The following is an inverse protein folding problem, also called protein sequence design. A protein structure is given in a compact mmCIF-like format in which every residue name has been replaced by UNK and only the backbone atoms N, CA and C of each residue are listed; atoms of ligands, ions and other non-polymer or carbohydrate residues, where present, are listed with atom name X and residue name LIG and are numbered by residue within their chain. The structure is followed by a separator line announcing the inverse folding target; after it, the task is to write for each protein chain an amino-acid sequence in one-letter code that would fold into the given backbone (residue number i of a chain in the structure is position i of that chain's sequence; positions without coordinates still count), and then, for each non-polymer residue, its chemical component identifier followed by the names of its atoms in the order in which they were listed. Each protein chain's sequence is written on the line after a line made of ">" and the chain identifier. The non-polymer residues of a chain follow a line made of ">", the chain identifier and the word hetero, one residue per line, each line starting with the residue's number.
data_IF_746864366854
#
_entry.id   IF_746864366854
#
_cell.length_a   1.000
_cell.length_b   1.000
_cell.length_c   1.000
_cell.angle_alpha   90.00
_cell.angle_beta   90.00
_cell.angle_gamma   90.00
#
_symmetry.space_group_name_H-M   'P 1'
#
loop_
_entity.id
_entity.type
_entity.pdbx_description
1 polymer ?
#
# COMPACT_ATOMS: atom_id res chain seq x y z
N UNK A 1 -23.32 3.21 -20.76
CA UNK A 1 -23.77 2.54 -19.62
C UNK A 1 -23.12 1.18 -19.33
N UNK A 2 -21.79 1.96 -18.92
CA UNK A 2 -20.93 0.52 -18.05
C UNK A 2 -21.27 -0.08 -17.03
N UNK A 3 -21.46 -1.45 -17.53
CA UNK A 3 -21.95 -2.29 -16.61
C UNK A 3 -21.01 -2.02 -15.03
N UNK A 4 -21.76 -1.66 -13.88
CA UNK A 4 -20.84 -1.24 -12.45
C UNK A 4 -20.87 -2.96 -12.18
N UNK A 5 -20.88 -3.90 -12.66
CA UNK A 5 -21.20 -5.06 -11.86
C UNK A 5 -19.43 -5.88 -11.55
N UNK A 6 -18.55 -4.88 -11.66
CA UNK A 6 -16.78 -4.85 -11.46
C UNK A 6 -16.82 -4.82 -9.79
N UNK A 7 -17.41 -6.09 -9.19
CA UNK A 7 -17.39 -7.07 -7.98
C UNK A 7 -16.17 -7.19 -8.01
N UNK A 8 -15.25 -6.80 -6.57
CA UNK A 8 -14.12 -7.41 -6.57
C UNK A 8 -13.85 -9.32 -6.53
N UNK A 9 -13.27 -9.66 -7.75
CA UNK A 9 -12.93 -11.19 -7.79
C UNK A 9 -12.49 -11.45 -6.70
N UNK A 10 -13.16 -12.29 -5.74
CA UNK A 10 -12.91 -13.10 -4.58
C UNK A 10 -13.11 -14.59 -5.08
N UNK A 11 -12.58 -15.62 -4.34
CA UNK A 11 -12.25 -16.89 -4.73
C UNK A 11 -12.29 -17.26 -6.16
N UNK A 12 -11.15 -16.18 -6.59
CA UNK A 12 -11.12 -16.74 -8.28
C UNK A 12 -9.96 -18.14 -8.52
N UNK A 13 -9.80 -18.56 -7.56
CA UNK A 13 -8.96 -20.15 -7.62
C UNK A 13 -7.80 -19.76 -8.08
N UNK A 14 -7.04 -18.58 -7.98
CA UNK A 14 -5.78 -18.31 -8.46
C UNK A 14 -4.57 -19.28 -7.33
N UNK A 15 -3.44 -19.66 -7.84
CA UNK A 15 -2.83 -19.85 -7.04
C UNK A 15 -1.98 -18.88 -6.27
N UNK A 16 -1.82 -19.44 -4.85
CA UNK A 16 -1.58 -18.31 -3.30
C UNK A 16 0.13 -17.98 -3.98
N UNK A 17 0.09 -17.14 -4.23
CA UNK A 17 1.39 -16.47 -4.01
C UNK A 17 2.34 -17.01 -3.04
N UNK A 18 3.28 -17.76 -3.30
CA UNK A 18 4.15 -18.13 -1.89
C UNK A 18 5.39 -16.91 -1.23
N UNK A 19 5.53 -16.24 -0.46
CA UNK A 19 5.85 -15.40 0.53
C UNK A 19 6.93 -16.15 1.53
N UNK A 20 7.94 -15.93 1.39
CA UNK A 20 8.81 -16.60 2.95
C UNK A 20 8.34 -16.29 4.35
N UNK A 21 8.33 -17.08 4.89
CA UNK A 21 7.76 -16.76 6.48
C UNK A 21 8.44 -15.15 7.62
N UNK A 22 9.86 -14.87 6.73
CA UNK A 22 10.17 -13.69 7.35
C UNK A 22 9.41 -12.53 7.13
N UNK A 23 9.21 -12.46 5.52
CA UNK A 23 8.12 -11.26 5.18
C UNK A 23 7.11 -11.40 5.95
N UNK A 24 5.91 -12.42 5.97
CA UNK A 24 4.67 -12.62 6.18
C UNK A 24 5.18 -12.12 8.22
N UNK A 25 5.98 -12.89 8.78
CA UNK A 25 6.10 -12.40 10.10
C UNK A 25 6.47 -10.65 10.50
N UNK A 26 7.16 -10.22 9.36
CA UNK A 26 7.67 -8.65 9.50
C UNK A 26 6.17 -8.08 8.72
N UNK A 27 5.49 -8.40 7.75
CA UNK A 27 4.27 -7.81 7.96
C UNK A 27 3.38 -7.71 9.27
N UNK A 28 3.00 -8.71 9.37
CA UNK A 28 2.55 -9.26 11.06
C UNK A 28 2.65 -8.05 11.82
N UNK A 29 4.84 -8.01 12.44
CA UNK A 29 4.87 -6.97 13.23
C UNK A 29 4.39 -5.45 13.23
N UNK A 30 4.74 -4.96 11.36
CA UNK A 30 4.42 -3.46 11.20
C UNK A 30 3.03 -3.73 11.50
N UNK A 31 2.02 -3.85 10.95
CA UNK A 31 1.06 -3.51 10.91
C UNK A 31 -0.01 -3.87 12.32
N UNK A 32 0.67 -4.32 13.49
CA UNK A 32 -0.30 -3.54 14.99
C UNK A 32 0.84 -2.21 15.08
N UNK A 33 1.57 -1.59 14.51
CA UNK A 33 2.27 -0.27 14.69
C UNK A 33 1.54 0.56 14.45
N UNK A 34 1.28 1.80 15.45
CA UNK A 34 0.23 3.03 15.41
C UNK A 34 0.98 3.94 13.89
N UNK A 35 1.77 3.75 13.49
CA UNK A 35 2.50 4.70 12.45
C UNK A 35 1.67 4.22 10.95
N UNK A 36 1.34 3.05 10.94
CA UNK A 36 0.42 2.04 10.38
C UNK A 36 -1.15 1.97 10.27
N UNK A 37 -1.90 3.20 9.51
CA UNK A 37 -2.83 2.70 9.67
C UNK A 37 -3.72 2.85 8.22
N UNK A 38 -2.69 2.20 7.33
CA UNK A 38 -3.36 1.64 6.04
C UNK A 38 -2.03 0.74 5.03
N UNK A 39 -2.61 -0.34 4.48
CA UNK A 39 -2.13 -1.22 4.20
C UNK A 39 -2.05 -1.50 2.62
N UNK A 40 -1.66 -1.26 1.70
CA UNK A 40 -1.68 -1.95 0.46
C UNK A 40 -0.62 -2.67 -0.23
N UNK A 41 -1.50 -4.17 -0.29
CA UNK A 41 -0.89 -5.58 -0.42
C UNK A 41 -1.51 -5.92 -1.75
N UNK A 42 -0.28 -6.34 -2.61
CA UNK A 42 -1.03 -6.64 -4.61
C UNK A 42 -0.35 -8.16 -4.35
N UNK A 43 -0.92 -9.32 -3.56
CA UNK A 43 -0.53 -10.19 -3.71
C UNK A 43 -1.63 -11.19 -3.29
N UNK A 44 -1.99 -12.34 -4.43
CA UNK A 44 -2.87 -13.38 -3.42
C UNK A 44 -2.08 -14.22 -2.51
N UNK A 45 -2.60 -13.94 -1.13
CA UNK A 45 -1.89 -15.12 -0.13
C UNK A 45 -2.83 -14.64 1.18
N UNK A 46 -3.19 -16.21 1.52
CA UNK A 46 -4.39 -15.73 2.20
C UNK A 46 -3.43 -15.93 3.71
N UNK A 47 -2.65 -16.35 3.92
CA UNK A 47 -1.61 -16.28 5.08
C UNK A 47 -1.55 -14.91 5.82
N UNK A 48 -1.12 -13.71 4.56
CA UNK A 48 -0.70 -12.64 4.61
C UNK A 48 -2.18 -11.91 4.93
N UNK A 49 -3.49 -11.98 4.44
CA UNK A 49 -4.56 -11.21 4.50
C UNK A 49 -5.46 -11.38 5.27
N UNK A 50 -5.27 -12.93 6.35
CA UNK A 50 -5.97 -13.01 7.58
C UNK A 50 -5.16 -11.85 8.63
N UNK A 51 -3.97 -11.97 8.42
CA UNK A 51 -3.23 -11.21 9.15
C UNK A 51 -4.14 -9.75 9.42
N UNK A 52 -3.84 -9.01 7.72
CA UNK A 52 -4.47 -7.45 7.53
C UNK A 52 -5.73 -7.12 8.31
N UNK A 53 -7.07 -8.75 7.49
CA UNK A 53 -8.41 -8.55 8.17
C UNK A 53 -8.34 -8.42 9.54
N UNK A 54 -7.81 -9.45 10.49
CA UNK A 54 -7.27 -9.57 12.06
C UNK A 54 -7.42 -8.15 12.54
N UNK A 55 -6.54 -7.93 11.91
CA UNK A 55 -6.13 -6.40 11.75
C UNK A 55 -6.91 -5.28 12.63
N UNK A 56 -7.78 -5.27 10.80
CA UNK A 56 -8.59 -4.46 11.00
C UNK A 56 -9.83 -4.25 11.54
N UNK A 57 -10.28 -5.34 11.72
CA UNK A 57 -11.53 -5.79 13.03
C UNK A 57 -11.09 -5.50 13.94
N UNK A 58 -9.47 -5.95 14.56
CA UNK A 58 -9.31 -5.51 16.20
C UNK A 58 -9.37 -4.27 16.46
N UNK A 59 -9.21 -3.01 15.10
CA UNK A 59 -9.38 -1.84 15.34
C UNK A 59 -10.55 -1.02 15.30
N UNK A 60 -11.46 -1.74 14.06
CA UNK A 60 -12.88 -1.13 13.84
C UNK A 60 -13.50 -1.41 15.48
N UNK A 61 -13.35 -2.45 15.95
CA UNK A 61 -14.09 -2.78 17.66
C UNK A 61 -13.30 -2.02 18.45
N UNK A 62 -12.28 -1.91 18.44
CA UNK A 62 -11.68 -0.64 19.75
C UNK A 62 -12.18 0.40 19.27
N UNK A 63 -12.42 1.13 18.02
CA UNK A 63 -12.82 2.79 17.27
C UNK A 63 -14.49 2.93 17.38
N UNK A 64 -14.91 1.50 16.98
CA UNK A 64 -15.78 1.72 16.41
C UNK A 64 -16.39 2.71 15.23
N UNK A 65 -15.20 2.55 14.52
CA UNK A 65 -15.10 3.12 12.93
C UNK A 65 -15.53 1.95 12.53
N UNK A 66 -16.17 2.55 11.31
CA UNK A 66 -15.49 1.14 9.88
C UNK A 66 -15.00 0.71 9.49
N UNK A 67 -14.58 -0.50 9.04
CA UNK A 67 -13.33 -1.08 9.14
C UNK A 67 -12.47 -0.22 8.14
N UNK A 68 -12.67 -0.01 7.01
CA UNK A 68 -11.80 0.90 5.85
C UNK A 68 -11.28 2.25 6.39
N UNK A 69 -12.07 2.64 7.79
CA UNK A 69 -12.10 4.02 8.24
C UNK A 69 -10.94 3.54 9.34
N UNK A 70 -10.90 2.64 10.07
CA UNK A 70 -10.22 2.22 11.19
C UNK A 70 -8.79 1.38 10.95
N UNK A 71 -8.47 0.62 9.36
CA UNK A 71 -7.82 0.56 9.44
C UNK A 71 -8.02 0.10 7.79
N UNK A 72 -7.09 1.27 6.55
CA UNK A 72 -7.17 0.77 5.77
C UNK A 72 -6.37 -0.02 4.83
N UNK A 73 -7.55 -1.14 4.00
CA UNK A 73 -6.38 -2.12 3.71
C UNK A 73 -6.96 -1.81 1.74
N UNK A 74 -5.82 -2.36 1.00
CA UNK A 74 -6.14 -2.35 -0.54
C UNK A 74 -5.55 -3.52 -0.97
N UNK A 75 -6.15 -4.35 -1.79
CA UNK A 75 -5.59 -5.45 -2.19
C UNK A 75 -5.62 -5.41 -4.18
N UNK A 76 -5.24 -6.45 -4.60
CA UNK A 76 -4.78 -6.45 -5.80
C UNK A 76 -6.24 -6.75 -6.54
N UNK A 77 -6.48 -6.48 -7.85
CA UNK A 77 -7.15 -6.21 -9.01
C UNK A 77 -7.26 -7.67 -9.66
N UNK A 78 -6.51 -8.23 -10.35
CA UNK A 78 -6.17 -9.67 -10.09
C UNK A 78 -7.32 -10.95 -9.60
N UNK A 79 -7.33 -10.56 -8.08
CA UNK A 79 -8.44 -10.55 -7.03
C UNK A 79 -7.80 -11.86 -5.92
N UNK A 80 -8.28 -12.28 -5.18
CA UNK A 80 -8.05 -12.92 -4.48
C UNK A 80 -8.47 -14.54 -4.34
N UNK A 81 -7.80 -15.19 -3.51
CA UNK A 81 -8.50 -17.17 -3.38
C UNK A 81 -9.44 -17.25 -2.61
N UNK A 82 -9.17 -15.84 -1.22
CA UNK A 82 -10.04 -15.90 0.02
C UNK A 82 -11.30 -14.84 -0.43
N UNK A 83 -12.09 -15.06 0.14
CA UNK A 83 -12.97 -13.76 0.76
C UNK A 83 -12.62 -13.35 2.09
N UNK A 84 -11.85 -11.96 2.43
CA UNK A 84 -12.38 -11.19 3.19
C UNK A 84 -13.13 -10.96 4.23
N UNK A 85 -14.49 -10.54 3.02
CA UNK A 85 -16.04 -10.65 4.20
C UNK A 85 -16.31 -11.76 4.94
N UNK A 86 -15.77 -12.79 4.62
CA UNK A 86 -16.01 -14.02 6.07
C UNK A 86 -14.74 -13.73 6.98
N UNK A 87 -14.05 -12.83 7.00
CA UNK A 87 -13.70 -12.86 8.21
C UNK A 87 -14.05 -11.43 8.45
N UNK A 88 -14.74 -10.88 8.68
CA UNK A 88 -15.64 -9.87 8.75
C UNK A 88 -14.57 -8.45 8.36
N UNK A 89 -13.97 -8.43 7.59
CA UNK A 89 -12.53 -7.46 6.65
C UNK A 89 -13.93 -7.21 5.93
N UNK A 90 -13.02 -5.59 5.53
CA UNK A 90 -13.39 -5.31 3.85
C UNK A 90 -12.15 -4.37 3.30
N UNK A 91 -11.60 -5.31 2.32
CA UNK A 91 -10.67 -4.31 1.77
C UNK A 91 -11.17 -3.82 0.14
N UNK A 92 -10.29 -2.56 -0.11
CA UNK A 92 -10.73 -1.83 -1.57
C UNK A 92 -9.37 -2.24 -2.65
N UNK A 93 -10.05 -2.73 -3.99
CA UNK A 93 -9.46 -2.97 -5.16
C UNK A 93 -9.24 -1.52 -5.60
N UNK A 94 -8.25 -0.87 -6.02
CA UNK A 94 -7.70 0.04 -6.74
C UNK A 94 -7.55 -0.33 -8.16
N UNK A 95 -7.60 0.99 -8.55
CA UNK A 95 -6.64 1.00 -10.14
C UNK A 95 -5.51 0.04 -10.50
N UNK A 96 -5.55 -0.81 -10.91
CA UNK A 96 -3.90 -1.13 -11.33
C UNK A 96 -3.78 -1.94 -9.90
N UNK A 97 -4.59 -2.66 -9.18
CA UNK A 97 -3.99 -3.64 -7.74
C UNK A 97 -3.27 -3.02 -7.55
N UNK A 98 -3.00 -1.82 -6.94
CA UNK A 98 -1.89 -1.17 -5.71
C UNK A 98 -2.15 -0.07 -6.03
N UNK A 99 -2.68 0.71 -4.40
CA UNK A 99 -2.45 2.10 -4.46
C UNK A 99 -1.01 2.35 -3.41
N UNK A 100 -0.90 4.13 -2.86
CA UNK A 100 -0.03 3.99 -1.44
C UNK A 100 -1.00 3.55 -0.50
N UNK A 101 -0.19 3.50 0.77
CA UNK A 101 -0.37 2.83 1.97
C UNK A 101 0.84 3.62 3.18
N UNK A 102 0.96 3.96 4.26
CA UNK A 102 1.39 3.62 5.48
C UNK A 102 2.78 2.79 5.11
N UNK A 103 1.94 0.97 5.20
CA UNK A 103 2.49 0.13 4.61
C UNK A 103 2.64 0.05 3.04
N UNK A 104 3.78 0.09 2.22
CA UNK A 104 3.14 -0.42 0.37
C UNK A 104 3.99 -1.47 0.57
N UNK A 105 3.50 -2.74 -0.17
CA UNK A 105 4.08 -3.79 -0.39
C UNK A 105 4.07 -3.70 -1.80
N UNK A 106 5.52 -3.77 -2.24
CA UNK A 106 5.70 -3.71 -3.90
C UNK A 106 5.71 -4.57 -4.78
N UNK A 107 5.05 -4.78 -5.81
CA UNK A 107 4.96 -6.04 -6.51
C UNK A 107 5.71 -6.12 -7.04
N UNK A 108 6.51 -6.98 -8.31
CA UNK A 108 7.85 -7.24 -9.04
C UNK A 108 7.36 -6.15 -10.46
N UNK A 109 5.98 -6.12 -10.98
CA UNK A 109 6.42 -5.19 -11.73
C UNK A 109 5.62 -3.54 -11.63
N UNK A 110 6.12 -3.52 -10.71
CA UNK A 110 5.52 -1.56 -10.57
C UNK A 110 6.73 -1.55 -10.90
N UNK A 111 6.52 -0.25 -11.38
CA UNK A 111 7.68 0.46 -12.01
C UNK A 111 8.51 0.81 -11.21
N UNK A 112 9.51 1.33 -10.29
CA UNK A 112 10.03 2.06 -9.48
C UNK A 112 11.24 3.26 -9.98
N UNK A 113 11.33 4.35 -8.98
CA UNK A 113 11.89 5.14 -9.68
C UNK A 113 13.34 5.88 -8.69
N UNK A 114 14.37 5.05 -8.42
CA UNK A 114 15.40 5.28 -8.18
C UNK A 114 16.02 6.38 -8.25
N UNK A 115 16.01 6.92 -9.99
CA UNK A 115 16.46 7.88 -10.14
C UNK A 115 15.71 9.18 -9.89
N UNK A 116 15.86 9.87 -9.19
CA UNK A 116 14.58 10.56 -8.87
C UNK A 116 15.02 12.09 -9.28
N UNK A 117 16.26 12.43 -10.37
CA UNK A 117 16.95 13.59 -11.27
C UNK A 117 15.94 13.80 -12.34
N UNK A 118 15.44 12.96 -12.63
CA UNK A 118 14.53 12.29 -13.83
C UNK A 118 13.07 12.75 -14.34
N UNK A 119 12.28 12.97 -12.50
CA UNK A 119 11.08 12.87 -12.51
C UNK A 119 10.38 14.14 -12.21
N UNK A 120 10.86 15.18 -11.73
CA UNK A 120 9.64 16.30 -11.54
C UNK A 120 10.33 17.68 -12.18
N UNK A 121 10.39 17.61 -13.78
CA UNK A 121 10.84 18.63 -15.31
C UNK A 121 9.32 19.64 -15.22
N UNK A 122 8.11 19.69 -13.96
CA UNK A 122 7.47 20.74 -13.54
C UNK A 122 7.71 21.74 -12.73
N UNK A 123 9.26 21.71 -11.62
CA UNK A 123 8.76 22.32 -10.50
C UNK A 123 10.73 23.00 -10.73
N UNK A 124 11.61 22.26 -11.57
CA UNK A 124 12.65 22.84 -11.90
C UNK A 124 13.30 22.69 -10.42
N UNK A 125 13.38 22.59 -9.09
CA UNK A 125 13.55 22.09 -8.14
C UNK A 125 13.31 20.55 -8.07
N UNK A 126 14.57 19.70 -7.86
CA UNK A 126 14.27 18.23 -7.52
C UNK A 126 14.31 18.46 -6.17
N UNK A 127 13.71 17.27 -5.40
CA UNK A 127 13.37 17.33 -3.96
C UNK A 127 14.91 16.71 -3.47
N UNK A 128 15.55 16.19 -3.76
CA UNK A 128 17.21 15.77 -3.45
C UNK A 128 16.93 15.18 -2.28
N UNK A 129 17.28 15.62 -1.06
CA UNK A 129 17.53 15.61 0.35
C UNK A 129 15.97 15.19 1.19
N UNK A 130 15.13 15.80 0.09
CA UNK A 130 13.51 16.09 0.86
C UNK A 130 12.92 15.12 -0.10
N UNK A 131 13.23 13.75 -0.30
CA UNK A 131 12.70 12.77 -1.09
C UNK A 131 12.18 12.04 0.10
N UNK A 132 11.10 11.16 -0.35
CA UNK A 132 10.40 10.42 0.55
C UNK A 132 10.37 8.96 0.05
N UNK A 133 9.95 7.73 0.51
CA UNK A 133 9.58 6.38 0.15
C UNK A 133 8.80 6.98 -0.90
N UNK A 134 7.22 7.49 -0.97
CA UNK A 134 6.06 7.79 -2.00
C UNK A 134 6.75 8.17 -3.31
N UNK A 135 8.00 8.90 -3.01
CA UNK A 135 8.43 9.47 -4.03
C UNK A 135 9.20 8.81 -5.19
N UNK A 136 9.54 7.47 -4.50
CA UNK A 136 10.65 6.16 -5.28
C UNK A 136 9.58 4.93 -5.60
N UNK A 137 8.14 4.94 -5.23
CA UNK A 137 6.97 3.58 -5.54
C UNK A 137 6.09 4.62 -6.13
N UNK A 138 6.22 5.91 -6.61
CA UNK A 138 4.50 6.53 -7.05
C UNK A 138 5.00 7.46 -8.15
N UNK A 139 4.83 7.08 -9.20
CA UNK A 139 5.11 8.18 -10.31
C UNK A 139 4.60 9.46 -10.18
N UNK A 140 3.16 10.04 -10.05
CA UNK A 140 2.31 10.76 -9.81
C UNK A 140 1.95 10.78 -8.65
N UNK A 141 2.66 10.57 -7.78
CA UNK A 141 2.05 11.17 -6.21
C UNK A 141 1.58 12.56 -6.26
N UNK A 142 0.59 12.91 -6.12
CA UNK A 142 -0.41 14.22 -4.93
C UNK A 142 1.21 14.05 -4.16
N UNK A 143 1.45 14.91 -3.99
CA UNK A 143 2.38 15.34 -2.94
C UNK A 143 1.77 14.90 -1.26
N UNK A 144 0.55 14.72 -1.18
CA UNK A 144 -0.34 14.10 0.26
C UNK A 144 -0.01 12.71 -0.10
N UNK A 145 0.30 11.96 -1.33
CA UNK A 145 0.08 10.50 -1.44
C UNK A 145 1.51 9.90 -0.92
N UNK A 146 2.66 10.76 -1.12
CA UNK A 146 3.82 10.93 -1.21
C UNK A 146 4.72 10.45 -0.13
N UNK A 147 3.78 11.76 0.71
CA UNK A 147 4.12 11.24 2.51
C UNK A 147 3.56 10.74 3.28
N UNK A 148 2.66 9.65 2.52
CA UNK A 148 1.58 8.86 3.26
C UNK A 148 2.76 7.37 3.75
N UNK A 149 3.60 7.27 2.64
CA UNK A 149 4.15 6.03 2.81
C UNK A 149 5.16 5.90 3.94
N UNK A 150 5.31 5.47 4.96
CA UNK A 150 6.00 5.14 6.08
C UNK A 150 7.03 3.87 6.38
N UNK A 151 6.44 2.74 5.64
CA UNK A 151 7.13 1.68 5.53
C UNK A 151 7.23 0.92 3.87
N UNK A 152 8.43 0.79 3.02
CA UNK A 152 8.28 0.20 1.72
C UNK A 152 8.74 -0.74 2.03
N UNK A 153 8.15 -1.63 1.39
CA UNK A 153 8.36 -3.58 1.67
C UNK A 153 8.55 -3.73 0.06
N UNK A 154 9.50 -4.58 -0.37
CA UNK A 154 9.73 -4.69 -1.60
C UNK A 154 11.12 -5.98 -1.99
N UNK A 155 10.94 -6.89 -3.39
CA UNK A 155 11.75 -7.68 -3.39
C UNK A 155 12.69 -7.43 -4.34
N UNK A 156 13.58 -5.97 -4.12
CA UNK A 156 14.41 -5.50 -4.57
C UNK A 156 15.01 -4.64 -3.61
N UNK A 157 16.85 -4.29 -3.71
CA UNK A 157 17.54 -3.44 -3.42
C UNK A 157 17.35 -2.07 -4.18
N UNK A 158 16.97 -0.88 -3.33
CA UNK A 158 17.35 0.46 -4.09
C UNK A 158 18.58 0.95 -3.36
N UNK A 159 19.13 0.25 -2.88
CA UNK A 159 20.59 0.77 -2.20
C UNK A 159 20.13 1.93 -0.94
N UNK A 160 20.96 2.42 -0.46
CA UNK A 160 21.06 3.10 0.72
C UNK A 160 20.15 4.37 0.50
N UNK A 161 18.97 4.53 1.17
CA UNK A 161 17.97 5.88 0.97
C UNK A 161 18.45 6.91 2.06
N UNK A 162 18.74 8.38 1.70
CA UNK A 162 18.90 9.51 2.52
C UNK A 162 17.77 9.03 3.13
N UNK A 163 16.52 9.28 3.15
CA UNK A 163 15.01 9.45 3.50
C UNK A 163 14.53 8.40 4.38
N UNK A 164 15.78 6.84 4.48
CA UNK A 164 14.92 5.93 4.42
C UNK A 164 15.84 4.89 5.75
N UNK A 165 15.76 4.27 6.58
CA UNK A 165 16.48 3.30 7.16
C UNK A 165 16.33 2.10 6.75
N UNK A 166 17.33 1.28 5.68
CA UNK A 166 17.32 0.29 4.96
C UNK A 166 17.67 -1.35 5.81
N UNK A 167 16.34 -2.37 6.04
CA UNK A 167 16.52 -3.62 6.65
C UNK A 167 16.80 -4.28 5.42
N UNK A 168 17.90 -5.48 5.61
CA UNK A 168 17.20 -7.04 4.98
C UNK A 168 16.04 -8.07 5.77
N UNK A 169 15.29 -8.70 5.26
CA UNK A 169 14.08 -9.25 5.34
C UNK A 169 14.54 -10.62 5.69
N UNK A 170 14.68 -11.20 3.92
CA UNK A 170 15.17 -12.21 3.57
C UNK A 170 15.02 -12.81 1.91
N UNK A 171 15.68 -13.53 1.18
CA UNK A 171 15.13 -13.92 0.11
C UNK A 171 15.20 -12.54 -0.95
N UNK A 172 16.46 -11.38 -1.17
CA UNK A 172 16.19 -10.35 -1.92
C UNK A 172 14.60 -9.57 -0.82
N UNK A 173 14.05 -9.70 -0.44
CA UNK A 173 13.39 -8.45 0.55
C UNK A 173 13.86 -7.52 1.16
N UNK A 174 13.87 -6.68 0.93
CA UNK A 174 14.30 -5.70 1.65
C UNK A 174 13.24 -4.50 1.99
N UNK A 175 13.12 -4.20 3.32
CA UNK A 175 12.31 -2.38 4.56
C UNK A 175 13.20 -1.60 4.17
N UNK A 176 12.63 -0.93 3.68
CA UNK A 176 12.55 0.27 4.01
C UNK A 176 11.25 1.15 5.17
N UNK A 177 12.35 2.12 5.94
CA UNK A 177 11.75 2.56 7.00
C UNK A 177 11.66 3.88 6.72
N UNK A 178 10.47 4.96 6.59
CA UNK A 178 11.00 6.60 6.58
C UNK A 178 11.70 6.99 7.74
N UNK A 179 12.61 7.78 7.67
CA UNK A 179 12.87 8.28 9.04
C UNK A 179 12.27 9.78 8.73
N UNK A 180 11.41 9.91 8.34
CA UNK A 180 10.56 11.10 8.95
C UNK A 180 9.62 11.01 9.60
N UNK A 181 9.35 11.93 10.90
CA UNK A 181 7.81 12.07 11.44
C UNK A 181 6.51 11.33 10.66
N UNK A 182 5.96 10.56 11.09
CA UNK A 182 4.64 9.83 10.56
C UNK A 182 3.72 10.87 10.73
N UNK A 183 2.95 10.73 9.26
CA UNK A 183 1.85 11.81 8.94
C UNK A 183 0.56 11.18 8.87
N UNK A 184 -0.03 11.18 9.28
CA UNK A 184 -1.50 10.27 8.87
C UNK A 184 -2.25 10.99 7.39
N UNK A 185 -2.42 10.14 6.70
CA UNK A 185 -3.06 10.48 5.28
C UNK A 185 -4.21 9.98 5.40
N UNK A 186 -5.39 10.76 5.27
CA UNK A 186 -6.78 9.84 4.87
C UNK A 186 -6.89 9.45 3.44
N UNK A 187 -6.53 8.19 3.79
CA UNK A 187 -6.60 7.64 2.16
C UNK A 187 -8.28 7.63 1.31
N UNK A 188 -9.18 7.56 2.76
CA UNK A 188 -10.33 7.60 1.72
C UNK A 188 -10.89 8.88 1.72
N UNK A 189 -10.33 10.15 1.89
CA UNK A 189 -10.57 11.18 1.20
C UNK A 189 -10.61 11.85 -0.70
N UNK A 190 -9.02 10.70 -0.86
CA UNK A 190 -8.57 10.89 -1.98
C UNK A 190 -9.69 9.92 -3.16
N UNK A 191 -10.30 9.02 -2.53
CA UNK A 191 -11.69 8.84 -3.72
C UNK A 191 -12.43 9.92 -4.21
N UNK A 192 -12.55 10.83 -3.63
CA UNK A 192 -13.51 11.90 -4.17
C UNK A 192 -13.30 12.84 -5.16
N UNK A 193 -12.07 12.76 -5.64
CA UNK A 193 -11.05 13.47 -6.57
C UNK A 193 -11.31 13.03 -8.00
N UNK A 194 -12.20 12.41 -8.24
CA UNK A 194 -12.44 12.47 -9.97
C UNK A 194 -14.05 12.41 -10.39
N UNK A 195 -14.62 13.35 -9.66
CA UNK A 195 -16.17 14.32 -10.52
C UNK A 195 -16.12 15.92 -10.10
N UNK A 196 -15.04 16.22 -11.33
CA UNK A 196 -15.42 17.56 -11.08
C UNK A 196 -15.06 18.30 -12.53
N UNK A 197 -16.80 18.50 -13.29
CA UNK A 197 -16.50 19.15 -14.50
C UNK A 197 -16.10 18.43 -15.60
N UNK A 198 -16.89 18.11 -16.25
CA UNK A 198 -16.96 17.98 -17.95
C UNK A 198 -18.91 18.02 -18.04
N UNK A 199 -19.38 19.63 -17.89
CA UNK A 199 -21.02 19.69 -18.12
C UNK A 199 -21.01 20.95 -18.95
N UNK A 200 -20.96 21.01 -19.99
CA UNK A 200 -21.33 22.08 -21.34
C UNK A 200 -20.20 23.15 -21.29
#
# INVERSE_FOLDING_TARGET
>A
MYDDDDYPVFNTGQPEEELPDCVIDTIGMLIQRENVQSVSFPFNNSRVWRLLVNEQVRRAGMTGLANQQAFTLSGPDSGLACNPAEWGGAVHIPYEGCCMGDLFVVPEWRRLYPDWKYQFPRSGEGRGDKATLGDYAHYWADPALGDSCHYLLLRRDLGELKCATRQVIGEGWILYESNRPYVKVNMSGIQGHRVERCTN
#
